data_IF_553276233708
#
_entry.id   IF_553276233708
#
_cell.length_a   1.000
_cell.length_b   1.000
_cell.length_c   1.000
_cell.angle_alpha   90.00
_cell.angle_beta   90.00
_cell.angle_gamma   90.00
#
_symmetry.space_group_name_H-M   'P 1'
#
loop_
_entity.id
_entity.type
_entity.pdbx_description
1 polymer ?
#
# COMPACT_ATOMS: atom_id res chain seq x y z
N UNK A 1 20.35 22.58 11.93
CA UNK A 1 20.95 22.98 10.65
C UNK A 1 19.96 23.71 9.68
N UNK A 2 19.65 25.21 9.12
CA UNK A 2 18.73 25.11 8.69
C UNK A 2 18.00 24.04 7.31
N UNK A 3 18.70 23.64 6.75
CA UNK A 3 18.86 22.55 5.77
C UNK A 3 18.10 21.26 6.18
N UNK A 4 18.31 21.16 7.40
CA UNK A 4 17.82 19.80 8.05
C UNK A 4 16.36 19.66 8.23
N UNK A 5 15.75 21.28 8.58
CA UNK A 5 14.84 21.35 8.93
C UNK A 5 13.50 21.25 7.94
N UNK A 6 14.60 22.19 6.19
CA UNK A 6 13.68 22.10 5.15
C UNK A 6 13.88 20.66 4.26
N UNK A 7 14.36 19.80 4.78
CA UNK A 7 14.53 18.28 4.17
C UNK A 7 13.21 17.96 4.82
N UNK A 8 13.13 17.80 6.28
CA UNK A 8 12.38 16.76 6.76
C UNK A 8 11.06 17.41 6.68
N UNK A 9 10.92 18.37 6.47
CA UNK A 9 9.44 19.39 5.87
C UNK A 9 9.32 18.36 4.55
N UNK A 10 10.06 18.58 3.35
CA UNK A 10 10.24 18.26 1.93
C UNK A 10 9.46 16.47 2.10
N UNK A 11 10.47 15.88 2.97
CA UNK A 11 10.32 14.48 3.11
C UNK A 11 8.53 14.02 4.19
N UNK A 12 7.84 14.98 5.01
CA UNK A 12 6.57 14.67 5.07
C UNK A 12 5.80 15.39 4.03
N UNK A 13 6.22 15.88 3.56
CA UNK A 13 5.10 16.44 2.21
C UNK A 13 4.98 15.29 1.16
N UNK A 14 6.42 15.24 0.92
CA UNK A 14 6.52 13.55 -0.23
C UNK A 14 5.59 12.06 0.43
N UNK A 15 6.07 12.03 1.67
CA UNK A 15 5.11 10.89 2.64
C UNK A 15 3.71 11.07 2.62
N UNK A 16 3.38 12.24 2.92
CA UNK A 16 1.76 12.62 2.77
C UNK A 16 1.16 12.49 1.54
N UNK A 17 2.02 12.68 0.33
CA UNK A 17 1.31 12.29 -0.95
C UNK A 17 1.33 11.24 -1.33
N UNK A 18 2.37 10.55 -0.99
CA UNK A 18 2.35 8.90 -1.15
C UNK A 18 1.13 7.95 -0.53
N UNK A 19 0.76 8.90 0.83
CA UNK A 19 -0.59 7.90 1.38
C UNK A 19 -1.62 8.06 0.56
N UNK A 20 -1.87 9.85 0.23
CA UNK A 20 -3.01 10.42 -0.64
C UNK A 20 -2.82 9.41 -1.81
N UNK A 21 -2.18 9.05 -2.15
CA UNK A 21 -1.73 8.07 -3.41
C UNK A 21 -2.82 6.80 -3.39
N UNK A 22 -2.24 6.39 -2.08
CA UNK A 22 -2.57 4.60 -2.41
C UNK A 22 -4.10 4.89 -2.05
N UNK A 23 -5.17 5.67 -2.14
CA UNK A 23 -6.85 5.29 -1.82
C UNK A 23 -6.53 5.52 -3.52
N UNK A 24 -6.03 6.37 -3.98
CA UNK A 24 -6.69 6.24 -5.58
C UNK A 24 -6.07 4.90 -6.63
N UNK A 25 -5.06 4.52 -6.40
CA UNK A 25 -4.10 3.72 -6.52
C UNK A 25 -5.35 2.08 -6.18
N UNK A 26 -5.42 1.85 -5.03
CA UNK A 26 -6.37 1.03 -4.72
C UNK A 26 -7.65 0.77 -5.26
N UNK A 27 -7.99 2.12 -5.64
CA UNK A 27 -9.66 2.39 -5.88
C UNK A 27 -9.15 1.92 -7.67
N UNK A 28 -8.42 1.76 -8.48
CA UNK A 28 -8.24 1.53 -9.59
C UNK A 28 -7.87 0.04 -9.87
N UNK A 29 -6.58 -0.12 -8.69
CA UNK A 29 -6.46 -1.82 -9.06
C UNK A 29 -7.80 -2.69 -8.91
N UNK A 30 -9.06 -2.38 -7.99
CA UNK A 30 -10.17 -2.89 -7.82
C UNK A 30 -10.62 -2.95 -8.98
N UNK A 31 -11.34 -1.98 -9.18
CA UNK A 31 -11.93 -1.53 -10.52
C UNK A 31 -11.82 -2.27 -11.45
N UNK A 32 -10.35 -2.73 -12.00
CA UNK A 32 -9.74 -3.54 -12.88
C UNK A 32 -9.46 -4.75 -12.50
N UNK A 33 -9.92 -5.06 -11.43
CA UNK A 33 -9.57 -5.88 -10.76
C UNK A 33 -7.97 -6.85 -10.88
N UNK A 34 -7.12 -5.97 -10.85
CA UNK A 34 -5.72 -6.42 -10.93
C UNK A 34 -5.66 -6.12 -9.68
N UNK A 35 -5.45 -8.01 -8.82
CA UNK A 35 -4.86 -8.18 -7.68
C UNK A 35 -3.15 -8.25 -7.96
N UNK A 36 -2.38 -8.20 -8.39
CA UNK A 36 -1.24 -8.12 -8.23
C UNK A 36 -0.80 -6.80 -7.64
N UNK A 37 -1.46 -5.75 -8.96
CA UNK A 37 -1.37 -4.07 -8.73
C UNK A 37 -1.45 -4.07 -6.96
N UNK A 38 -3.43 -4.68 -6.54
CA UNK A 38 -4.05 -4.08 -5.47
C UNK A 38 -2.99 -4.70 -4.06
N UNK A 39 -2.65 -5.91 -3.72
CA UNK A 39 -1.71 -6.76 -2.92
C UNK A 39 -0.28 -5.96 -3.34
N UNK A 40 0.15 -5.21 -3.71
CA UNK A 40 1.61 -4.48 -4.09
C UNK A 40 1.62 -3.27 -2.97
N UNK A 41 0.50 -2.51 -2.96
CA UNK A 41 -0.22 -1.16 -2.26
C UNK A 41 -0.16 -1.71 -0.49
N UNK A 42 0.01 -3.13 -0.33
CA UNK A 42 0.66 -3.44 1.09
C UNK A 42 1.74 -4.01 2.24
N UNK A 43 2.27 -3.82 2.78
CA UNK A 43 3.19 -4.15 3.43
C UNK A 43 3.95 -5.31 2.85
N UNK A 44 4.98 -5.95 2.87
CA UNK A 44 5.47 -7.52 2.46
C UNK A 44 4.87 -8.36 3.49
N UNK A 45 4.61 -7.82 4.50
CA UNK A 45 4.15 -8.49 6.17
C UNK A 45 3.45 -8.76 6.49
N UNK A 46 2.05 -7.91 5.32
CA UNK A 46 0.74 -8.17 5.91
C UNK A 46 0.48 -9.16 6.38
N UNK A 47 -0.19 -9.46 7.58
CA UNK A 47 -1.27 -10.10 8.13
C UNK A 47 -2.48 -10.89 7.78
N UNK A 48 -2.77 -11.59 7.56
CA UNK A 48 -4.05 -12.70 6.63
C UNK A 48 -4.39 -13.21 7.58
N UNK A 49 -5.98 -12.81 8.33
CA UNK A 49 -6.24 -13.65 9.53
C UNK A 49 -5.59 -13.78 10.34
N UNK A 50 -5.71 -15.18 10.85
CA UNK A 50 -5.22 -15.59 12.35
C UNK A 50 -3.47 -15.91 12.16
N UNK A 51 -2.99 -16.64 10.96
CA UNK A 51 -2.06 -17.62 11.05
C UNK A 51 -0.86 -17.40 9.65
N UNK A 52 -1.53 -16.25 8.72
CA UNK A 52 -0.78 -16.14 7.24
C UNK A 52 -0.12 -15.02 7.28
N UNK A 53 0.77 -14.94 6.72
CA UNK A 53 1.66 -13.45 6.65
C UNK A 53 2.36 -13.57 5.28
N UNK A 54 2.02 -12.26 4.68
CA UNK A 54 2.41 -11.77 3.17
C UNK A 54 1.24 -11.74 1.89
N UNK A 55 1.92 -10.98 1.15
CA UNK A 55 1.70 -10.55 0.04
C UNK A 55 0.71 -12.01 -0.49
N UNK A 56 1.29 -13.13 -0.72
CA UNK A 56 0.81 -13.75 -1.28
C UNK A 56 -0.10 -14.44 -0.84
N UNK A 57 -0.35 -14.81 0.23
CA UNK A 57 -1.38 -15.01 0.89
C UNK A 57 -2.55 -14.43 0.89
N UNK A 58 -2.38 -12.80 0.91
CA UNK A 58 -3.39 -11.63 0.90
C UNK A 58 -4.07 -11.85 -0.35
N UNK A 59 -3.33 -12.12 -1.57
CA UNK A 59 -3.67 -12.15 -3.24
C UNK A 59 -4.52 -13.35 -3.33
N UNK A 60 -4.02 -14.57 -2.81
CA UNK A 60 -5.10 -16.02 -2.39
C UNK A 60 -6.36 -15.86 -1.81
N UNK A 61 -6.23 -14.77 -0.62
CA UNK A 61 -7.96 -14.64 0.24
C UNK A 61 -8.30 -14.08 -0.98
N UNK A 62 -8.05 -12.50 -1.58
CA UNK A 62 -8.34 -11.67 -1.86
C UNK A 62 -9.53 -12.74 -3.46
N UNK A 63 -8.61 -13.65 -4.09
CA UNK A 63 -9.52 -14.05 -5.18
C UNK A 63 -10.17 -14.98 -5.10
N UNK A 64 -10.07 -15.53 -3.63
CA UNK A 64 -11.20 -16.85 -2.69
C UNK A 64 -12.40 -15.41 -2.95
N UNK A 65 -12.18 -14.53 -2.18
CA UNK A 65 -13.44 -13.57 -1.37
C UNK A 65 -13.88 -12.55 -2.69
N UNK A 66 -13.28 -12.12 -2.82
CA UNK A 66 -13.79 -11.06 -3.90
C UNK A 66 -14.89 -11.55 -5.32
#
# INVERSE_FOLDING_TARGET
MPDEALLARIDRLESLDEIRQLAAKYSLALDMRDLDAMVNLFPEDVRVGKDKVGRAHFKQWMDETL
#
